data_IF_667012098705
#
_entry.id   IF_667012098705
#
_cell.length_a   1.000
_cell.length_b   1.000
_cell.length_c   1.000
_cell.angle_alpha   90.00
_cell.angle_beta   90.00
_cell.angle_gamma   90.00
#
_symmetry.space_group_name_H-M   'P 1'
#
loop_
_entity.id
_entity.type
_entity.pdbx_description
1 polymer ?
#
# COMPACT_ATOMS: atom_id res chain seq x y z
N UNK A 1 10.42 30.42 -7.41
CA UNK A 1 10.49 31.63 -7.62
C UNK A 1 10.24 32.37 -8.70
N UNK A 2 9.35 33.22 -9.81
CA UNK A 2 10.08 33.28 -11.05
C UNK A 2 10.78 34.00 -10.63
N UNK A 3 11.84 34.11 -11.84
CA UNK A 3 12.90 35.29 -12.00
C UNK A 3 12.18 36.10 -12.46
N UNK A 4 13.16 37.39 -13.37
CA UNK A 4 13.19 38.71 -13.95
C UNK A 4 12.09 38.31 -15.12
N UNK A 5 10.87 38.93 -14.98
CA UNK A 5 9.43 38.34 -15.40
C UNK A 5 9.81 39.91 -16.25
N UNK A 6 9.75 39.63 -17.35
CA UNK A 6 9.39 40.94 -18.76
C UNK A 6 8.22 41.76 -17.82
N UNK A 7 8.71 43.12 -18.09
CA UNK A 7 7.28 43.69 -18.07
C UNK A 7 6.44 44.06 -18.87
N UNK A 8 6.74 44.12 -20.01
CA UNK A 8 5.67 44.06 -20.84
C UNK A 8 4.42 42.21 -20.63
N UNK A 9 4.76 41.77 -19.63
CA UNK A 9 4.04 40.42 -19.15
C UNK A 9 2.98 40.62 -18.33
N UNK A 10 3.98 42.08 -17.17
CA UNK A 10 3.09 41.92 -16.25
C UNK A 10 1.50 42.52 -16.07
N UNK A 11 0.96 42.81 -17.44
CA UNK A 11 -0.31 43.14 -17.09
C UNK A 11 -1.50 42.14 -17.69
N UNK A 12 -0.68 40.75 -18.51
CA UNK A 12 -1.18 39.86 -18.67
C UNK A 12 -0.93 38.76 -17.58
N UNK A 13 -0.38 39.34 -16.55
CA UNK A 13 -0.36 38.60 -15.55
C UNK A 13 -1.18 38.70 -14.04
N UNK A 14 -2.10 37.89 -14.02
CA UNK A 14 -3.40 38.13 -13.25
C UNK A 14 -2.62 37.69 -11.88
N UNK A 15 -2.75 39.38 -10.82
CA UNK A 15 -2.19 39.40 -9.23
C UNK A 15 -3.33 38.78 -8.64
N UNK A 16 -2.72 37.37 -8.46
CA UNK A 16 -3.98 36.33 -7.71
C UNK A 16 -2.93 36.80 -6.29
N UNK A 17 -3.62 37.00 -4.86
CA UNK A 17 -3.75 36.08 -3.95
C UNK A 17 -3.18 35.10 -3.33
N UNK A 18 -1.77 34.46 -3.16
CA UNK A 18 -1.81 33.20 -2.79
C UNK A 18 -1.69 33.04 -1.42
N UNK A 19 -2.59 32.35 -0.80
CA UNK A 19 -2.32 32.08 0.95
C UNK A 19 -1.97 30.70 0.79
N UNK A 20 -0.70 30.73 1.63
CA UNK A 20 0.04 29.41 1.69
C UNK A 20 -0.26 28.51 3.22
N UNK A 21 -0.93 27.60 3.03
CA UNK A 21 -0.97 26.79 4.36
C UNK A 21 -0.21 25.78 4.57
N UNK A 22 0.18 25.74 6.09
CA UNK A 22 0.79 24.61 6.55
C UNK A 22 -0.23 23.66 7.43
N UNK A 23 -1.12 22.50 6.84
CA UNK A 23 -1.41 21.86 7.49
C UNK A 23 -1.47 20.98 8.76
N UNK A 24 0.25 20.92 8.42
CA UNK A 24 0.68 20.27 10.47
C UNK A 24 0.91 21.28 11.26
N UNK A 25 0.73 22.68 10.76
CA UNK A 25 1.04 24.20 12.04
C UNK A 25 -0.40 24.22 12.35
N UNK A 26 -1.52 24.25 11.66
CA UNK A 26 -2.68 24.16 12.39
C UNK A 26 -3.23 23.85 13.31
N UNK A 27 -3.91 24.11 14.10
CA UNK A 27 -4.12 23.24 15.40
C UNK A 27 -6.11 23.42 15.51
N UNK A 28 -6.74 23.58 14.45
CA UNK A 28 -8.06 23.85 14.38
C UNK A 28 -8.57 24.13 13.67
N UNK A 29 -9.07 22.93 12.78
CA UNK A 29 -9.55 22.91 11.26
C UNK A 29 -11.25 23.55 11.30
N UNK A 30 -11.73 23.83 12.42
CA UNK A 30 -13.07 24.07 12.08
C UNK A 30 -13.46 25.23 11.30
N UNK A 31 -12.23 26.22 11.09
CA UNK A 31 -12.85 27.50 9.55
C UNK A 31 -12.74 26.81 8.38
N UNK A 32 -12.72 25.47 8.41
CA UNK A 32 -12.55 25.00 6.84
C UNK A 32 -13.92 24.49 6.89
N UNK A 33 -14.88 24.70 5.78
CA UNK A 33 -16.52 24.43 5.27
C UNK A 33 -16.58 23.32 4.55
N UNK A 34 -15.53 22.75 4.00
CA UNK A 34 -15.40 21.89 2.41
C UNK A 34 -14.56 21.20 2.35
N UNK A 35 -14.27 19.94 1.65
CA UNK A 35 -13.99 18.51 2.15
C UNK A 35 -12.25 18.79 1.92
N UNK A 36 -11.77 20.00 1.66
CA UNK A 36 -10.36 20.36 1.93
C UNK A 36 -10.00 20.18 3.54
N UNK A 37 -11.05 20.60 4.41
CA UNK A 37 -10.77 20.12 5.99
C UNK A 37 -10.25 18.63 5.85
N UNK A 38 -11.10 17.85 5.35
CA UNK A 38 -10.54 15.79 5.53
C UNK A 38 -9.22 15.71 4.77
N UNK A 39 -9.39 16.30 3.96
CA UNK A 39 -7.53 16.48 3.65
C UNK A 39 -6.70 16.63 4.51
N UNK A 40 -6.71 18.15 4.90
CA UNK A 40 -5.79 19.06 6.23
C UNK A 40 -5.52 17.92 7.17
N UNK A 41 -6.77 17.33 7.83
CA UNK A 41 -7.09 16.49 8.98
C UNK A 41 -6.20 15.10 8.62
N UNK A 42 -6.23 14.78 7.51
CA UNK A 42 -5.19 13.42 7.25
C UNK A 42 -4.20 13.52 7.23
N UNK A 43 -3.42 14.99 6.41
CA UNK A 43 -2.24 15.42 5.77
C UNK A 43 -1.43 15.32 7.21
N UNK A 44 -2.04 16.52 8.30
CA UNK A 44 -1.67 16.63 9.60
C UNK A 44 -1.15 14.96 10.45
N UNK A 45 -1.94 14.18 9.72
CA UNK A 45 -1.69 12.75 10.84
C UNK A 45 -1.31 12.10 9.67
N UNK A 46 -0.64 11.83 8.69
CA UNK A 46 0.07 11.54 7.78
C UNK A 46 0.86 10.41 8.19
N UNK A 47 2.05 10.61 9.25
CA UNK A 47 2.82 10.04 9.84
C UNK A 47 2.87 9.32 11.24
N UNK A 48 1.60 9.60 11.65
CA UNK A 48 0.91 8.65 12.69
C UNK A 48 -0.29 8.02 12.41
N UNK A 49 0.26 6.21 12.44
CA UNK A 49 -0.67 5.51 12.12
C UNK A 49 -2.07 5.29 13.11
N UNK A 50 -1.41 5.59 14.61
CA UNK A 50 -2.56 5.36 15.48
C UNK A 50 -3.68 6.80 15.49
N UNK A 51 -3.18 7.82 15.23
CA UNK A 51 -4.28 8.83 14.82
C UNK A 51 -4.51 9.22 13.51
N UNK A 52 -4.07 8.42 12.44
CA UNK A 52 -4.77 8.62 11.16
C UNK A 52 -5.96 7.28 11.56
N UNK A 53 -5.51 6.28 11.91
CA UNK A 53 -6.96 5.48 12.44
C UNK A 53 -7.90 5.98 13.19
N UNK A 54 -7.69 6.70 14.08
CA UNK A 54 -8.68 7.13 15.01
C UNK A 54 -9.21 8.16 14.47
N UNK A 55 -8.88 9.34 13.54
CA UNK A 55 -9.38 10.24 12.52
C UNK A 55 -10.01 9.66 11.60
N UNK A 56 -9.91 8.62 10.75
CA UNK A 56 -10.29 7.65 10.09
C UNK A 56 -12.03 6.83 10.96
N UNK A 57 -11.37 6.23 11.80
CA UNK A 57 -13.02 5.52 12.40
C UNK A 57 -13.82 6.32 12.95
N UNK A 58 -13.32 7.01 13.86
CA UNK A 58 -14.43 7.70 14.67
C UNK A 58 -15.25 9.27 14.49
N UNK A 59 -14.53 9.69 13.32
CA UNK A 59 -15.41 11.39 12.40
C UNK A 59 -16.26 10.46 11.28
N UNK A 60 -17.62 10.58 11.75
CA UNK A 60 -18.67 10.51 10.46
C UNK A 60 -17.98 11.26 8.90
N UNK A 61 -17.57 12.56 9.09
CA UNK A 61 -17.26 13.41 8.37
C UNK A 61 -16.07 12.53 7.42
N UNK A 62 -15.95 11.47 7.55
CA UNK A 62 -15.06 10.37 6.76
C UNK A 62 -15.94 9.52 5.77
N UNK A 63 -17.26 9.41 6.03
CA UNK A 63 -18.28 8.52 5.60
C UNK A 63 -18.41 9.25 4.12
N UNK A 64 -18.46 10.16 3.69
CA UNK A 64 -19.03 11.03 2.72
C UNK A 64 -17.91 12.05 2.15
N UNK A 65 -16.69 11.49 1.54
CA UNK A 65 -15.83 12.27 1.03
C UNK A 65 -15.89 12.41 -0.64
N UNK A 66 -15.65 13.44 -1.00
CA UNK A 66 -15.55 13.55 -2.42
C UNK A 66 -14.43 13.06 -3.11
N UNK A 67 -14.59 12.31 -4.10
CA UNK A 67 -13.71 12.01 -5.01
C UNK A 67 -12.18 12.53 -5.18
N UNK A 68 -12.68 13.81 -6.07
CA UNK A 68 -11.54 14.63 -5.76
C UNK A 68 -10.37 14.43 -4.41
N UNK A 69 -11.11 14.80 -3.38
CA UNK A 69 -10.44 14.87 -2.06
C UNK A 69 -9.50 13.84 -1.89
N UNK A 70 -10.04 12.60 -1.75
CA UNK A 70 -9.35 11.22 -1.80
C UNK A 70 -8.65 10.93 -2.74
N UNK A 71 -8.41 11.67 -3.93
CA UNK A 71 -7.37 11.52 -4.84
C UNK A 71 -5.92 12.48 -4.63
N UNK A 72 -6.37 13.35 -3.55
CA UNK A 72 -5.84 14.39 -3.54
C UNK A 72 -5.00 13.69 -1.92
N UNK A 73 -5.77 12.97 -1.39
CA UNK A 73 -5.06 12.41 0.03
C UNK A 73 -4.46 11.11 -0.38
N UNK A 74 -4.95 10.18 -1.73
CA UNK A 74 -4.03 9.16 -1.88
C UNK A 74 -2.26 10.19 -2.59
N UNK A 75 -2.41 10.73 -3.48
CA UNK A 75 -1.33 11.43 -4.07
C UNK A 75 -0.45 12.23 -2.73
N UNK A 76 -1.02 12.83 -1.90
CA UNK A 76 -0.40 13.87 -0.53
C UNK A 76 0.16 13.08 0.83
N UNK A 77 -0.85 12.13 0.84
CA UNK A 77 -0.28 11.08 2.05
C UNK A 77 0.46 9.69 1.70
N UNK A 78 0.84 9.26 0.82
CA UNK A 78 1.04 8.14 0.36
C UNK A 78 0.29 7.09 -0.04
N UNK A 79 -1.29 7.14 0.64
CA UNK A 79 -1.96 6.34 0.51
C UNK A 79 -2.31 5.54 -1.07
N UNK A 80 -2.92 4.27 -0.63
CA UNK A 80 -3.56 3.68 -1.82
C UNK A 80 -4.83 3.18 -1.21
N UNK A 81 -5.68 4.22 -0.94
CA UNK A 81 -7.19 3.91 -1.25
C UNK A 81 -7.82 3.58 -2.32
N UNK A 82 -8.33 2.15 -2.95
CA UNK A 82 -9.41 2.33 -3.82
C UNK A 82 -10.28 3.11 -3.89
N UNK A 83 -10.48 3.48 -5.74
CA UNK A 83 -11.67 4.28 -5.63
C UNK A 83 -12.38 3.57 -6.48
N UNK A 84 -13.98 3.58 -6.95
CA UNK A 84 -14.72 3.12 -8.34
C UNK A 84 -15.10 4.60 -8.70
N UNK A 85 -14.21 4.53 -9.75
CA UNK A 85 -14.36 5.41 -10.37
C UNK A 85 -15.88 5.92 -11.14
N UNK A 86 -16.85 5.44 -10.78
CA UNK A 86 -18.52 5.82 -10.90
C UNK A 86 -19.53 6.32 -9.48
N UNK A 87 -18.03 6.55 -8.34
CA UNK A 87 -19.02 7.05 -7.13
C UNK A 87 -18.19 8.40 -6.88
N UNK A 88 -18.88 9.34 -6.65
CA UNK A 88 -18.99 10.35 -6.82
C UNK A 88 -18.69 11.20 -5.04
N UNK A 89 -18.72 9.95 -4.50
CA UNK A 89 -19.07 10.21 -3.29
C UNK A 89 -18.46 8.84 -2.50
N UNK A 90 -17.47 8.77 -1.61
CA UNK A 90 -16.66 7.92 -1.47
C UNK A 90 -16.72 7.46 0.07
N UNK A 91 -16.84 6.45 0.85
CA UNK A 91 -16.66 6.06 1.96
C UNK A 91 -15.59 5.37 3.06
N UNK A 92 -14.64 6.39 3.15
CA UNK A 92 -13.19 6.77 3.10
C UNK A 92 -12.93 5.52 4.31
N UNK A 93 -13.95 5.71 5.05
CA UNK A 93 -13.97 5.19 6.67
C UNK A 93 -14.00 3.77 6.48
N UNK A 94 -14.54 2.85 5.45
CA UNK A 94 -14.80 1.50 4.99
C UNK A 94 -13.53 1.19 3.85
N UNK A 95 -13.32 2.34 2.86
CA UNK A 95 -12.67 2.17 1.89
C UNK A 95 -10.94 2.11 2.62
N UNK A 96 -10.57 2.91 3.59
CA UNK A 96 -10.07 2.33 4.46
C UNK A 96 -9.57 0.86 5.75
N UNK A 97 -10.36 0.65 5.66
CA UNK A 97 -10.66 -0.93 6.55
C UNK A 97 -10.55 -1.91 5.55
N UNK A 98 -11.09 -1.61 4.64
CA UNK A 98 -10.86 -2.66 3.76
C UNK A 98 -9.22 -3.05 2.94
N UNK A 99 -8.79 -1.99 2.56
CA UNK A 99 -7.72 -1.80 2.11
C UNK A 99 -6.35 -2.45 3.33
N UNK A 100 -6.94 -2.17 4.74
CA UNK A 100 -6.14 -2.79 5.95
C UNK A 100 -6.38 -4.09 5.89
N UNK A 101 -7.73 -4.80 5.82
CA UNK A 101 -7.73 -6.35 5.91
C UNK A 101 -7.22 -6.67 4.50
N UNK A 102 -7.28 -6.62 3.55
CA UNK A 102 -7.06 -6.93 2.21
C UNK A 102 -5.18 -7.29 2.73
N UNK A 103 -4.58 -5.86 2.97
CA UNK A 103 -3.20 -6.44 3.26
C UNK A 103 -2.87 -7.00 4.19
N UNK A 104 -3.85 -7.21 5.25
CA UNK A 104 -3.10 -8.72 6.59
C UNK A 104 -3.62 -9.83 5.93
N UNK A 105 -4.54 -9.83 4.86
CA UNK A 105 -4.56 -11.40 4.33
C UNK A 105 -3.86 -11.53 3.28
N UNK A 106 -3.21 -10.89 2.37
CA UNK A 106 -2.08 -10.63 1.85
C UNK A 106 -0.65 -11.20 2.45
N UNK A 107 -0.62 -10.22 3.90
CA UNK A 107 0.94 -10.63 4.13
C UNK A 107 0.71 -12.19 5.41
N UNK A 108 -0.82 -12.26 5.44
CA UNK A 108 -0.37 -14.03 6.19
C UNK A 108 -0.51 -14.69 5.06
N UNK A 109 -1.31 -14.92 3.89
CA UNK A 109 -0.75 -15.93 2.79
C UNK A 109 0.77 -15.48 2.40
N UNK A 110 1.55 -14.33 2.44
CA UNK A 110 2.68 -14.28 2.16
C UNK A 110 3.57 -15.37 2.78
N UNK A 111 3.24 -14.60 4.09
CA UNK A 111 3.97 -15.42 5.61
C UNK A 111 3.67 -17.12 5.33
N UNK A 112 2.80 -17.78 4.65
CA UNK A 112 2.62 -19.02 5.09
C UNK A 112 3.49 -19.81 3.54
N UNK A 113 3.20 -18.79 2.65
CA UNK A 113 4.35 -19.46 1.68
C UNK A 113 5.51 -19.45 2.28
N UNK A 114 6.17 -18.23 2.33
CA UNK A 114 7.75 -18.56 2.81
C UNK A 114 7.94 -18.96 3.71
N UNK A 115 6.84 -19.20 4.84
CA UNK A 115 7.02 -20.52 5.98
C UNK A 115 7.17 -22.03 5.47
N UNK A 116 6.35 -22.26 4.14
CA UNK A 116 6.57 -23.17 3.42
C UNK A 116 7.90 -23.78 2.63
N UNK A 117 8.44 -22.42 1.89
CA UNK A 117 9.58 -22.60 1.41
C UNK A 117 10.41 -22.83 2.44
N UNK A 118 10.44 -21.65 3.39
CA UNK A 118 12.20 -22.11 4.40
C UNK A 118 11.88 -23.65 4.59
N UNK A 119 11.06 -24.38 4.90
CA UNK A 119 10.83 -25.70 5.34
C UNK A 119 11.44 -26.41 4.20
N UNK A 120 11.00 -26.43 3.21
CA UNK A 120 11.26 -27.03 1.91
C UNK A 120 12.92 -27.09 1.39
N UNK A 121 13.63 -25.91 2.05
CA UNK A 121 14.83 -25.20 1.75
C UNK A 121 15.89 -25.86 2.83
N UNK A 122 15.27 -26.00 3.86
CA UNK A 122 15.82 -26.84 5.53
C UNK A 122 16.10 -27.83 4.68
N UNK A 123 15.23 -28.86 4.45
CA UNK A 123 15.09 -30.30 4.41
C UNK A 123 15.69 -30.73 3.10
N UNK A 124 15.78 -29.77 1.33
CA UNK A 124 16.57 -29.89 0.48
C UNK A 124 18.23 -29.98 0.94
N UNK A 125 18.40 -29.07 2.37
CA UNK A 125 20.09 -28.90 2.74
C UNK A 125 20.48 -30.20 3.38
N UNK A 126 19.27 -30.95 3.84
CA UNK A 126 19.59 -32.59 4.34
C UNK A 126 19.19 -33.21 3.45
N UNK A 127 19.68 -33.23 2.49
CA UNK A 127 19.73 -34.08 0.81
C UNK A 127 18.39 -34.77 1.04
N UNK A 128 16.71 -34.20 1.57
CA UNK A 128 15.88 -35.06 1.23
C UNK A 128 15.08 -35.31 -0.12
N UNK A 129 14.60 -35.66 -0.80
CA UNK A 129 14.14 -35.90 -1.92
C UNK A 129 12.57 -35.24 -1.73
N UNK A 130 12.11 -34.85 -3.15
CA UNK A 130 11.07 -34.26 -3.06
C UNK A 130 9.75 -35.36 -2.27
N UNK A 131 9.81 -36.35 -2.63
CA UNK A 131 8.81 -37.36 -2.19
C UNK A 131 8.93 -37.69 -1.03
N UNK A 132 10.11 -37.60 0.03
CA UNK A 132 9.99 -37.23 1.37
C UNK A 132 9.53 -36.29 1.71
N UNK A 133 10.02 -34.96 1.01
CA UNK A 133 9.43 -33.30 1.62
C UNK A 133 8.18 -33.62 1.46
N UNK A 134 7.26 -34.28 0.49
CA UNK A 134 5.69 -34.23 0.17
C UNK A 134 5.45 -35.06 1.32
N UNK A 135 5.84 -35.94 1.61
CA UNK A 135 5.16 -36.73 2.66
C UNK A 135 5.49 -36.05 4.43
N UNK A 136 6.47 -35.65 4.34
CA UNK A 136 7.14 -34.71 5.79
C UNK A 136 6.19 -33.25 6.19
N UNK A 137 5.85 -33.13 4.69
CA UNK A 137 4.94 -31.60 4.90
C UNK A 137 3.30 -32.13 4.44
N UNK A 138 3.20 -33.38 4.28
CA UNK A 138 1.10 -33.58 4.36
C UNK A 138 1.09 -32.95 2.99
N UNK A 139 2.04 -33.00 1.84
CA UNK A 139 1.72 -31.71 0.69
C UNK A 139 1.63 -32.85 -0.63
N UNK A 140 1.47 -32.64 -1.78
CA UNK A 140 1.51 -33.17 -2.92
C UNK A 140 2.45 -32.76 -3.49
N UNK A 141 3.33 -33.88 -4.16
CA UNK A 141 4.47 -33.84 -4.66
C UNK A 141 4.75 -32.54 -5.82
N UNK A 142 3.55 -32.29 -6.78
CA UNK A 142 3.13 -31.64 -7.49
C UNK A 142 3.44 -29.68 -6.89
N UNK A 143 2.81 -29.85 -6.09
CA UNK A 143 3.21 -28.30 -5.00
C UNK A 143 4.44 -28.05 -4.84
N UNK A 144 5.36 -29.25 -4.42
CA UNK A 144 6.47 -29.02 -4.14
C UNK A 144 7.52 -28.96 -5.11
N UNK A 145 7.65 -29.77 -5.80
CA UNK A 145 8.72 -29.66 -7.12
C UNK A 145 8.91 -28.43 -7.81
N UNK A 146 7.68 -27.74 -8.15
CA UNK A 146 8.71 -26.39 -8.47
C UNK A 146 9.06 -25.37 -7.58
N UNK A 147 8.72 -25.30 -6.00
CA UNK A 147 9.82 -25.05 -5.21
C UNK A 147 11.11 -25.63 -4.89
N UNK A 148 11.30 -27.39 -4.92
CA UNK A 148 12.62 -27.39 -5.26
C UNK A 148 13.39 -27.56 -6.01
N UNK A 149 12.72 -27.33 -7.42
CA UNK A 149 13.61 -26.92 -8.72
C UNK A 149 14.04 -25.02 -8.28
N UNK A 150 13.21 -24.28 -7.71
CA UNK A 150 13.72 -23.17 -7.71
C UNK A 150 14.47 -22.42 -6.81
N UNK A 151 14.57 -23.06 -6.04
CA UNK A 151 15.51 -23.75 -4.81
C UNK A 151 17.18 -24.23 -4.84
N UNK A 152 16.87 -25.28 -5.80
CA UNK A 152 18.19 -25.76 -6.00
C UNK A 152 19.44 -24.96 -7.05
N UNK A 153 17.93 -24.18 -8.27
CA UNK A 153 18.80 -23.07 -8.90
C UNK A 153 19.09 -21.87 -7.99
N UNK A 154 19.33 -22.02 -6.83
CA UNK A 154 19.34 -21.00 -5.54
C UNK A 154 20.55 -21.68 -4.89
N UNK A 155 21.24 -22.44 -5.19
CA UNK A 155 22.43 -22.94 -4.63
C UNK A 155 23.66 -21.55 -4.52
N UNK A 156 24.80 -21.93 -3.39
CA UNK A 156 24.00 -22.15 -2.03
C UNK A 156 23.23 -21.18 -1.48
N UNK A 157 23.31 -19.72 -1.72
CA UNK A 157 22.46 -18.68 -1.10
C UNK A 157 21.28 -18.53 -0.37
N UNK A 158 20.68 -19.92 -1.37
CA UNK A 158 18.97 -20.53 -0.91
C UNK A 158 18.28 -19.04 -0.30
N UNK A 159 18.04 -18.01 -0.60
CA UNK A 159 17.10 -16.77 -0.54
C UNK A 159 15.90 -17.02 -0.40
N UNK A 160 15.01 -17.14 0.74
CA UNK A 160 13.42 -17.44 0.69
C UNK A 160 12.89 -16.37 -0.05
N UNK A 161 13.42 -15.14 -0.28
CA UNK A 161 12.46 -13.80 -0.48
C UNK A 161 12.75 -14.28 -2.26
N UNK A 162 13.98 -14.54 -3.15
CA UNK A 162 14.01 -14.59 -4.21
C UNK A 162 13.67 -15.78 -4.62
N UNK A 163 13.59 -16.80 -4.40
CA UNK A 163 12.99 -18.00 -4.40
C UNK A 163 11.50 -18.17 -4.44
N UNK A 164 10.68 -17.23 -3.79
CA UNK A 164 9.18 -16.45 -3.63
C UNK A 164 8.92 -16.15 -4.84
N UNK A 165 9.74 -14.69 -5.35
CA UNK A 165 10.02 -13.76 -6.11
C UNK A 165 9.66 -14.76 -7.34
N UNK A 166 10.70 -15.88 -7.88
CA UNK A 166 10.75 -16.57 -8.90
C UNK A 166 9.22 -17.01 -9.31
N UNK A 167 8.63 -17.64 -8.45
CA UNK A 167 7.53 -18.62 -8.11
C UNK A 167 6.94 -17.84 -8.49
N UNK A 168 6.04 -16.58 -8.07
CA UNK A 168 5.33 -15.45 -8.46
C UNK A 168 6.08 -14.95 -10.10
N UNK A 169 6.74 -15.05 -10.41
CA UNK A 169 6.80 -14.46 -11.84
C UNK A 169 6.66 -15.25 -12.67
N UNK A 170 6.66 -16.98 -12.38
CA UNK A 170 6.35 -18.31 -13.03
C UNK A 170 4.81 -18.67 -13.27
N UNK A 171 4.57 -17.63 -11.82
CA UNK A 171 2.96 -18.04 -11.93
C UNK A 171 2.40 -16.82 -12.90
N UNK A 172 3.00 -15.37 -13.11
CA UNK A 172 1.84 -14.51 -14.15
C UNK A 172 2.62 -15.19 -15.50
N UNK A 173 3.49 -15.80 -15.79
CA UNK A 173 3.71 -16.51 -17.16
C UNK A 173 2.99 -17.50 -17.81
N UNK A 174 2.44 -17.98 -17.48
CA UNK A 174 1.36 -19.65 -17.20
C UNK A 174 0.05 -18.80 -17.45
#
# INVERSE_FOLDING_TARGET
MFGDVDEELLPFIPDYRINLLAPREITDFTGFRTSIRQLFEVLQNAYDKEKMQEVLQNDEKFSKVDRETVEAINLFAGTDIDIDEKEEVIDMCKAWEEQKNEGREEGRELGERQKIISLIVKKLQKDKSVAEIADDLEEKEEVIAPIYEAALSMKPDYDVEKIYELLEKNKKLA
#
